data_IF_048330247565
#
_entry.id   IF_048330247565
#
_cell.length_a   1.000
_cell.length_b   1.000
_cell.length_c   1.000
_cell.angle_alpha   90.00
_cell.angle_beta   90.00
_cell.angle_gamma   90.00
#
_symmetry.space_group_name_H-M   'P 1'
#
loop_
_entity.id
_entity.type
_entity.pdbx_description
1 polymer ?
#
# COMPACT_ATOMS: atom_id res chain seq x y z
N UNK A 1 6.31 -50.43 22.33
CA UNK A 1 4.98 -49.72 22.26
C UNK A 1 5.17 -47.83 22.81
N UNK A 2 5.17 -47.46 23.94
CA UNK A 2 5.44 -46.37 24.67
C UNK A 2 5.73 -44.98 23.80
N UNK A 3 7.28 -45.39 23.51
CA UNK A 3 8.75 -44.50 22.93
C UNK A 3 8.05 -44.12 21.44
N UNK A 4 7.15 -44.98 21.13
CA UNK A 4 6.94 -44.87 19.28
C UNK A 4 5.74 -43.52 19.27
N UNK A 5 4.95 -43.77 20.26
CA UNK A 5 3.76 -42.34 20.61
C UNK A 5 4.22 -41.30 20.93
N UNK A 6 5.36 -41.65 21.96
CA UNK A 6 5.45 -40.36 21.88
C UNK A 6 6.60 -39.11 21.03
N UNK A 7 7.06 -39.93 20.36
CA UNK A 7 7.70 -39.45 18.79
C UNK A 7 6.80 -39.17 18.11
N UNK A 8 5.86 -39.70 17.83
CA UNK A 8 4.47 -39.39 16.71
C UNK A 8 3.94 -38.07 17.06
N UNK A 9 3.57 -37.87 19.01
CA UNK A 9 3.05 -36.84 19.51
C UNK A 9 3.63 -35.61 18.85
N UNK A 10 5.19 -35.74 19.48
CA UNK A 10 6.02 -34.69 18.96
C UNK A 10 5.95 -34.40 17.73
N UNK A 11 6.16 -35.24 16.51
CA UNK A 11 6.25 -34.81 15.12
C UNK A 11 4.91 -33.98 14.83
N UNK A 12 3.69 -34.75 15.53
CA UNK A 12 2.20 -33.62 14.80
C UNK A 12 2.17 -32.21 15.56
N UNK A 13 3.22 -32.40 16.77
CA UNK A 13 3.38 -30.91 17.79
C UNK A 13 4.08 -30.06 16.99
N UNK A 14 5.44 -30.50 16.13
CA UNK A 14 6.11 -29.85 16.08
C UNK A 14 5.83 -29.28 14.38
N UNK A 15 4.36 -30.39 13.59
CA UNK A 15 4.01 -30.04 12.17
C UNK A 15 3.09 -28.99 12.35
N UNK A 16 2.31 -29.28 13.83
CA UNK A 16 1.64 -28.53 14.15
C UNK A 16 2.06 -26.58 14.21
N UNK A 17 3.23 -26.47 15.02
CA UNK A 17 3.99 -25.79 15.31
C UNK A 17 4.23 -24.91 14.07
N UNK A 18 5.01 -25.66 13.22
CA UNK A 18 5.37 -24.69 11.38
C UNK A 18 4.14 -24.86 11.01
N UNK A 19 3.05 -25.30 11.24
CA UNK A 19 1.97 -24.75 10.73
C UNK A 19 1.37 -23.70 11.20
N UNK A 20 1.61 -23.59 12.42
CA UNK A 20 1.41 -21.98 12.76
C UNK A 20 1.96 -20.93 12.80
N UNK A 21 3.24 -21.13 12.54
CA UNK A 21 4.33 -20.24 11.83
C UNK A 21 4.16 -20.22 10.45
N UNK A 22 3.46 -20.99 9.56
CA UNK A 22 3.40 -21.03 8.66
C UNK A 22 1.55 -20.30 8.49
N UNK A 23 0.98 -19.51 8.87
CA UNK A 23 0.01 -18.60 8.86
C UNK A 23 0.43 -17.62 7.92
N UNK A 24 0.25 -18.20 6.59
CA UNK A 24 0.41 -17.23 5.73
C UNK A 24 -0.78 -15.86 5.64
N UNK A 25 -0.33 -14.56 5.95
CA UNK A 25 -0.90 -13.57 5.87
C UNK A 25 -2.02 -13.57 4.56
N UNK A 26 -2.95 -13.62 4.55
CA UNK A 26 -3.23 -13.72 3.13
C UNK A 26 -3.23 -11.95 2.06
N UNK A 27 -2.57 -12.49 1.05
CA UNK A 27 -2.26 -11.59 0.22
C UNK A 27 -3.60 -10.25 0.57
N UNK A 28 -2.47 -9.52 0.83
CA UNK A 28 -3.26 -8.25 0.31
C UNK A 28 -3.35 -7.42 -0.90
N UNK A 29 -2.46 -7.71 -2.02
CA UNK A 29 -2.68 -7.10 -3.32
C UNK A 29 -2.57 -8.48 -3.87
N UNK A 30 -3.11 -8.62 -4.99
CA UNK A 30 -3.72 -9.73 -6.09
C UNK A 30 -2.77 -9.37 -7.21
N UNK A 31 -2.29 -10.54 -8.43
CA UNK A 31 -1.63 -10.55 -9.13
C UNK A 31 -2.05 -9.39 -10.21
N UNK A 32 -3.35 -9.46 -10.57
CA UNK A 32 -3.82 -8.74 -11.79
C UNK A 32 -3.25 -6.61 -11.15
N UNK A 33 -3.05 -6.59 -9.76
CA UNK A 33 -2.57 -5.08 -9.88
C UNK A 33 -0.99 -5.29 -10.06
N UNK A 34 -0.19 -6.35 -9.42
CA UNK A 34 1.14 -6.06 -9.49
C UNK A 34 1.29 -6.46 -10.94
N UNK A 35 0.59 -6.89 -12.05
CA UNK A 35 0.54 -7.33 -13.25
C UNK A 35 0.86 -5.38 -13.72
N UNK A 36 -0.72 -4.67 -13.48
CA UNK A 36 -0.77 -3.43 -13.64
C UNK A 36 0.64 -2.29 -13.44
N UNK A 37 0.83 -2.47 -12.31
CA UNK A 37 1.83 -1.64 -11.58
C UNK A 37 3.39 -1.97 -13.04
N UNK A 38 3.84 -3.32 -12.84
CA UNK A 38 4.76 -3.26 -14.45
C UNK A 38 4.58 -3.38 -15.16
N UNK A 39 3.76 -2.81 -15.60
CA UNK A 39 3.17 -2.60 -17.26
C UNK A 39 3.45 -0.91 -17.06
N UNK A 40 2.59 -0.40 -15.88
CA UNK A 40 2.63 1.30 -15.76
C UNK A 40 4.22 1.77 -15.49
N UNK A 41 4.85 1.02 -14.79
CA UNK A 41 6.54 1.18 -14.89
C UNK A 41 7.16 1.35 -15.96
N UNK A 42 6.76 0.06 -17.13
CA UNK A 42 7.37 0.48 -18.43
C UNK A 42 6.69 1.40 -19.25
N UNK A 43 5.45 1.96 -18.98
CA UNK A 43 5.29 2.91 -19.82
C UNK A 43 5.54 4.08 -19.51
N UNK A 44 5.88 4.17 -18.04
CA UNK A 44 5.93 5.85 -17.36
C UNK A 44 7.91 5.82 -18.04
N UNK A 45 8.47 4.98 -18.07
CA UNK A 45 10.18 4.61 -18.79
C UNK A 45 10.09 4.89 -20.01
N UNK A 46 9.07 4.69 -20.97
CA UNK A 46 8.66 5.13 -22.29
C UNK A 46 8.82 6.60 -22.27
N UNK A 47 7.81 7.11 -21.78
CA UNK A 47 7.73 8.63 -21.51
C UNK A 47 8.95 9.59 -21.17
N UNK A 48 9.26 9.01 -20.05
CA UNK A 48 10.71 9.77 -19.05
C UNK A 48 11.67 9.90 -20.22
N UNK A 49 11.87 8.69 -21.08
CA UNK A 49 12.80 8.86 -22.62
C UNK A 49 12.34 9.64 -23.94
N UNK A 50 10.95 9.84 -23.71
CA UNK A 50 10.29 11.06 -24.91
C UNK A 50 10.43 12.54 -24.32
N UNK A 51 10.50 12.99 -22.90
CA UNK A 51 10.63 13.88 -22.57
C UNK A 51 12.44 14.08 -22.59
N UNK A 52 13.44 13.12 -22.37
CA UNK A 52 14.36 13.43 -22.86
C UNK A 52 15.14 13.84 -24.23
N UNK A 53 13.97 13.42 -24.83
CA UNK A 53 14.18 13.67 -26.43
C UNK A 53 13.87 15.21 -26.72
N UNK A 54 12.55 15.09 -25.78
CA UNK A 54 12.10 16.61 -26.04
C UNK A 54 12.37 17.75 -26.13
N UNK A 55 13.08 17.78 -24.06
CA UNK A 55 14.06 19.02 -24.27
C UNK A 55 15.50 19.21 -24.63
N UNK A 56 15.31 18.15 -25.46
CA UNK A 56 16.96 18.49 -26.57
C UNK A 56 16.44 19.23 -27.77
N UNK A 57 15.10 19.06 -28.17
CA UNK A 57 14.74 19.71 -29.73
C UNK A 57 13.88 21.54 -29.54
N UNK A 58 13.97 22.29 -30.54
CA UNK A 58 13.71 23.84 -30.42
C UNK A 58 12.24 23.57 -30.02
N UNK A 59 11.77 22.98 -30.32
CA UNK A 59 9.84 22.88 -30.09
C UNK A 59 9.80 23.06 -29.12
N UNK A 60 9.24 24.57 -28.59
CA UNK A 60 8.28 24.27 -27.19
C UNK A 60 7.13 23.89 -27.04
N UNK A 61 6.08 23.40 -28.32
CA UNK A 61 4.81 23.16 -28.42
C UNK A 61 5.17 21.80 -28.05
N UNK A 62 5.78 21.40 -28.36
CA UNK A 62 6.56 19.48 -28.38
C UNK A 62 6.80 19.47 -26.95
N UNK A 63 8.22 20.42 -26.17
CA UNK A 63 8.58 20.13 -24.96
C UNK A 63 7.12 19.88 -23.93
N UNK A 64 6.53 21.08 -24.34
CA UNK A 64 4.74 21.76 -23.38
C UNK A 64 3.92 19.93 -23.43
N UNK A 65 3.50 19.55 -24.57
CA UNK A 65 3.20 18.28 -24.68
C UNK A 65 3.49 17.01 -24.07
N UNK A 66 4.77 16.74 -23.96
CA UNK A 66 5.48 15.97 -23.12
C UNK A 66 5.54 16.41 -21.77
N UNK A 67 5.69 17.53 -21.36
CA UNK A 67 5.90 17.66 -20.73
C UNK A 67 4.69 17.98 -19.56
N UNK A 68 3.25 18.09 -20.28
CA UNK A 68 1.69 17.78 -19.64
C UNK A 68 1.74 16.08 -19.41
N UNK A 69 1.95 15.69 -20.37
CA UNK A 69 1.74 14.12 -20.65
C UNK A 69 2.53 13.10 -19.24
N UNK A 70 3.73 13.94 -18.74
CA UNK A 70 4.26 13.52 -17.62
C UNK A 70 3.55 13.88 -16.32
N UNK A 71 3.47 15.35 -16.43
CA UNK A 71 2.86 15.46 -15.01
C UNK A 71 1.28 15.06 -14.67
N UNK A 72 0.73 15.06 -16.07
CA UNK A 72 -0.73 14.09 -15.81
C UNK A 72 -0.81 12.31 -15.14
N UNK A 73 0.54 12.00 -15.62
CA UNK A 73 0.99 10.69 -15.16
C UNK A 73 1.24 10.62 -14.22
N UNK A 74 1.94 11.12 -13.54
CA UNK A 74 2.59 10.92 -12.07
C UNK A 74 1.62 11.43 -11.59
N UNK A 75 0.77 12.41 -11.19
CA UNK A 75 -0.46 12.81 -10.35
C UNK A 75 -1.78 11.54 -10.42
N UNK A 76 -1.32 10.97 -11.25
CA UNK A 76 -2.25 9.48 -11.51
C UNK A 76 -2.32 8.42 -10.67
N UNK A 77 -0.56 8.23 -10.94
CA UNK A 77 -0.53 7.18 -10.26
C UNK A 77 -0.11 7.75 -8.74
N UNK A 78 0.24 9.11 -8.12
CA UNK A 78 0.35 8.78 -6.95
C UNK A 78 -0.99 9.12 -6.15
N UNK A 79 -1.98 9.72 -6.76
CA UNK A 79 -3.66 8.89 -6.94
C UNK A 79 -3.89 7.70 -6.49
N UNK A 80 -2.99 6.81 -7.26
CA UNK A 80 -3.52 5.67 -7.23
C UNK A 80 -2.72 4.77 -5.76
N UNK A 81 -1.86 5.15 -5.58
CA UNK A 81 -0.78 4.73 -4.80
C UNK A 81 -1.41 5.18 -3.55
N UNK A 82 -1.83 6.63 -3.27
CA UNK A 82 -2.98 7.23 -1.88
C UNK A 82 -4.21 6.38 -1.65
N UNK A 83 -4.88 6.18 -2.84
CA UNK A 83 -6.28 5.00 -2.79
C UNK A 83 -5.53 4.11 -2.13
N UNK A 84 -4.59 3.22 -2.57
CA UNK A 84 -4.08 1.85 -2.09
C UNK A 84 -4.00 1.94 -0.57
N UNK A 85 -2.85 3.22 0.06
CA UNK A 85 -2.72 2.66 1.10
C UNK A 85 -3.92 3.26 1.92
N UNK A 86 -4.75 4.36 1.60
CA UNK A 86 -5.90 4.46 2.20
C UNK A 86 -7.19 2.93 2.53
N UNK A 87 -7.09 1.99 1.29
CA UNK A 87 -7.53 0.97 1.32
C UNK A 87 -7.08 0.09 2.41
N UNK A 88 -5.48 -0.19 1.97
CA UNK A 88 -4.72 -0.93 2.90
C UNK A 88 -4.97 -0.85 5.05
N UNK A 89 -5.39 0.71 5.28
CA UNK A 89 -5.38 0.84 6.55
C UNK A 89 -6.58 1.05 7.05
N UNK A 90 -7.64 0.89 6.22
CA UNK A 90 -9.19 0.77 6.11
C UNK A 90 -9.36 -1.04 6.69
N UNK A 91 -8.47 -2.17 5.77
CA UNK A 91 -8.89 -3.11 5.92
C UNK A 91 -8.01 -3.36 7.32
N UNK A 92 -7.15 -2.47 7.66
CA UNK A 92 -5.88 -3.43 8.70
C UNK A 92 -6.36 -2.37 9.98
N UNK A 93 -7.68 -1.78 10.00
CA UNK A 93 -8.48 -1.40 11.19
C UNK A 93 -9.39 -2.45 11.70
N UNK A 94 -8.91 -3.03 13.28
CA UNK A 94 -9.92 -4.22 13.31
C UNK A 94 -10.60 -3.51 14.02
N UNK A 95 -11.72 -3.86 13.33
CA UNK A 95 -13.23 -3.11 13.57
C UNK A 95 -13.96 -3.92 14.55
N UNK A 96 -14.25 -3.24 15.40
CA UNK A 96 -15.26 -3.93 16.61
C UNK A 96 -16.03 -4.31 15.28
N UNK A 97 -16.88 -5.70 15.52
CA UNK A 97 -18.11 -6.07 14.71
C UNK A 97 -19.18 -5.25 14.65
N UNK A 98 -19.95 -4.75 13.82
CA UNK A 98 -21.19 -4.18 13.46
C UNK A 98 -22.18 -5.38 14.43
N UNK A 99 -22.42 -4.87 15.30
CA UNK A 99 -23.57 -5.97 16.44
C UNK A 99 -24.17 -6.66 15.51
N UNK A 100 -24.49 -8.06 15.44
CA UNK A 100 -25.75 -8.76 14.81
C UNK A 100 -27.00 -8.26 15.88
N UNK A 101 -27.77 -8.08 15.70
CA UNK A 101 -29.32 -7.43 15.93
C UNK A 101 -30.27 -8.79 16.38
N UNK A 102 -29.77 -9.57 16.87
CA UNK A 102 -30.22 -10.71 17.52
C UNK A 102 -29.56 -10.89 18.46
N UNK A 103 -30.05 -11.39 19.93
CA UNK A 103 -30.15 -11.59 20.96
C UNK A 103 -30.58 -11.18 21.91
N UNK A 104 -31.84 -11.36 21.61
CA UNK A 104 -33.53 -11.02 23.26
C UNK A 104 -33.13 -12.08 23.82
N UNK A 105 -32.37 -11.83 24.53
CA UNK A 105 -32.61 -12.87 26.32
C UNK A 105 -34.25 -11.92 27.13
N UNK A 106 -34.71 -12.86 27.19
CA UNK A 106 -36.30 -12.32 28.09
C UNK A 106 -35.89 -11.75 29.33
N UNK A 107 -36.19 -10.19 29.52
CA UNK A 107 -35.75 -9.19 30.46
C UNK A 107 -36.47 -9.47 31.81
N UNK A 108 -37.00 -10.41 32.42
CA UNK A 108 -37.88 -10.61 33.27
C UNK A 108 -37.34 -10.65 35.08
N UNK A 109 -36.05 -11.23 35.19
CA UNK A 109 -35.55 -11.61 36.16
C UNK A 109 -33.84 -10.88 36.86
N UNK A 110 -33.74 -9.56 35.99
CA UNK A 110 -32.66 -8.87 36.53
C UNK A 110 -32.82 -7.70 37.48
N UNK A 111 -32.29 -7.06 38.50
CA UNK A 111 -32.05 -6.64 39.06
C UNK A 111 -31.78 -4.89 38.95
N UNK A 112 -33.06 -4.25 39.01
CA UNK A 112 -32.93 -2.78 38.68
C UNK A 112 -31.40 -2.28 39.09
N UNK A 113 -30.60 -1.85 37.47
CA UNK A 113 -29.24 -1.79 37.83
C UNK A 113 -28.61 -2.79 37.27
N UNK A 114 -28.48 -3.93 37.10
CA UNK A 114 -27.83 -4.49 36.06
C UNK A 114 -28.36 -4.51 34.64
N UNK A 115 -26.91 -4.20 33.67
CA UNK A 115 -27.13 -4.09 32.34
C UNK A 115 -25.94 -5.07 32.04
N UNK A 116 -26.62 -6.38 31.97
CA UNK A 116 -26.28 -7.67 30.80
C UNK A 116 -26.02 -7.36 29.80
N UNK A 117 -26.05 -6.23 29.37
CA UNK A 117 -25.63 -5.77 28.05
C UNK A 117 -24.49 -4.60 28.28
N UNK A 118 -23.23 -5.32 28.47
CA UNK A 118 -22.18 -4.38 28.28
C UNK A 118 -21.74 -4.73 27.21
N UNK A 119 -22.53 -3.92 26.26
CA UNK A 119 -22.48 -4.05 24.45
C UNK A 119 -21.27 -3.21 24.21
N UNK A 120 -20.19 -3.72 23.84
CA UNK A 120 -18.99 -3.15 23.68
C UNK A 120 -17.82 -3.72 24.17
N UNK A 121 -18.13 -5.23 24.70
CA UNK A 121 -16.85 -5.68 25.33
C UNK A 121 -15.69 -5.62 24.11
N UNK A 122 -14.36 -4.88 24.43
CA UNK A 122 -13.34 -5.02 23.20
C UNK A 122 -12.88 -6.14 23.23
N UNK A 123 -13.04 -6.83 22.19
CA UNK A 123 -12.51 -8.18 21.53
C UNK A 123 -11.23 -8.56 22.48
N UNK A 124 -11.33 -9.28 23.36
CA UNK A 124 -10.00 -10.16 23.75
C UNK A 124 -9.13 -10.32 22.47
N UNK A 125 -8.67 -9.72 21.97
CA UNK A 125 -7.54 -10.03 20.56
C UNK A 125 -6.84 -11.24 21.13
N UNK A 126 -6.57 -12.68 20.30
CA UNK A 126 -5.49 -13.39 20.75
C UNK A 126 -4.03 -12.68 20.63
N UNK A 127 -2.90 -13.01 21.20
CA UNK A 127 -1.66 -12.18 21.19
C UNK A 127 -1.01 -12.86 19.65
N UNK A 128 -1.79 -13.95 18.86
CA UNK A 128 -1.30 -13.73 17.42
C UNK A 128 -1.96 -12.81 16.34
N UNK A 129 -3.35 -12.89 16.97
CA UNK A 129 -4.09 -11.65 16.02
C UNK A 129 -3.50 -10.42 16.23
N UNK A 130 -3.14 -10.41 17.02
CA UNK A 130 -1.93 -8.58 17.68
C UNK A 130 -0.96 -8.60 17.03
N UNK A 131 -0.13 -10.17 16.66
CA UNK A 131 1.41 -9.91 16.34
C UNK A 131 0.95 -9.71 14.71
N UNK A 132 0.12 -10.71 14.02
CA UNK A 132 -0.39 -10.05 12.72
C UNK A 132 -0.34 -9.35 11.99
N UNK A 133 -1.70 -8.28 13.14
CA UNK A 133 -1.57 -6.99 12.80
C UNK A 133 -0.72 -6.31 12.98
N UNK A 134 0.38 -6.41 13.90
CA UNK A 134 1.84 -5.45 14.14
C UNK A 134 2.40 -5.61 12.66
N UNK A 135 2.55 -7.12 11.87
CA UNK A 135 3.26 -7.59 10.53
C UNK A 135 2.91 -6.78 9.78
N UNK A 136 1.35 -6.49 9.47
CA UNK A 136 0.60 -5.87 8.33
C UNK A 136 0.70 -4.49 8.48
N UNK A 137 0.67 -4.22 10.00
CA UNK A 137 0.80 -2.06 10.30
C UNK A 137 2.48 -2.02 9.59
N UNK A 138 3.27 -2.85 9.87
CA UNK A 138 4.54 -2.12 9.16
C UNK A 138 5.10 -2.15 7.54
N UNK A 139 4.30 -3.49 7.38
CA UNK A 139 4.06 -3.28 5.56
C UNK A 139 3.57 -1.95 5.17
N UNK A 140 2.49 -1.93 5.67
CA UNK A 140 1.89 -0.54 5.26
C UNK A 140 2.86 0.87 5.84
N UNK A 141 3.18 0.58 6.74
CA UNK A 141 3.79 1.76 7.22
C UNK A 141 5.02 2.29 5.94
N UNK A 142 5.51 1.24 5.20
CA UNK A 142 6.82 1.36 4.44
C UNK A 142 5.43 2.29 3.02
N UNK A 143 4.29 1.56 2.24
CA UNK A 143 4.01 2.14 1.78
C UNK A 143 3.26 4.12 1.99
N UNK A 144 3.36 4.02 3.49
CA UNK A 144 2.77 5.57 3.55
C UNK A 144 4.27 6.33 3.69
N UNK A 145 4.84 5.97 3.87
CA UNK A 145 5.94 6.58 3.37
C UNK A 145 6.42 6.77 2.05
N UNK A 146 6.42 5.70 1.30
CA UNK A 146 6.64 5.89 -0.14
C UNK A 146 5.53 6.66 -0.73
N UNK A 147 4.58 6.88 -0.25
CA UNK A 147 3.40 8.21 -0.48
C UNK A 147 3.53 9.44 -0.30
N UNK A 148 4.54 9.73 0.89
CA UNK A 148 5.00 11.18 1.11
C UNK A 148 6.00 11.30 0.44
N UNK A 149 6.95 10.80 -0.08
CA UNK A 149 7.92 10.99 -1.10
C UNK A 149 7.63 11.34 -2.83
N UNK A 150 6.49 10.47 -2.93
CA UNK A 150 5.90 10.84 -3.79
C UNK A 150 4.78 12.29 -3.59
N UNK A 151 4.65 12.41 -3.10
CA UNK A 151 3.63 13.75 -2.89
C UNK A 151 4.46 15.04 -2.92
N UNK A 152 5.66 14.83 -2.48
CA UNK A 152 6.74 15.66 -2.01
C UNK A 152 7.17 15.84 -3.29
N UNK A 153 7.30 15.16 -4.30
CA UNK A 153 7.52 14.83 -5.67
C UNK A 153 6.85 16.00 -6.27
N UNK A 154 5.62 15.42 -6.66
CA UNK A 154 4.55 15.92 -7.40
C UNK A 154 4.43 17.59 -7.09
N UNK A 155 4.74 17.98 -5.38
CA UNK A 155 4.65 19.40 -5.19
C UNK A 155 5.81 19.95 -5.81
N UNK A 156 7.12 19.42 -6.31
CA UNK A 156 8.27 20.04 -6.67
C UNK A 156 8.00 19.78 -8.42
N UNK A 157 7.38 19.17 -9.08
CA UNK A 157 7.23 19.03 -10.35
C UNK A 157 6.27 20.10 -10.46
N UNK A 158 5.24 20.57 -9.35
CA UNK A 158 4.32 21.44 -9.80
C UNK A 158 4.85 22.93 -9.86
N UNK A 159 5.82 22.91 -9.97
CA UNK A 159 6.94 24.40 -9.80
C UNK A 159 7.18 24.20 -11.16
N UNK A 160 7.20 24.06 -12.14
CA UNK A 160 7.44 23.85 -13.44
C UNK A 160 5.96 23.69 -14.40
N UNK A 161 5.06 24.79 -14.10
CA UNK A 161 3.96 24.81 -15.23
C UNK A 161 4.19 24.30 -16.41
N UNK A 162 4.87 25.16 -17.10
CA UNK A 162 4.77 25.26 -18.22
C UNK A 162 6.27 25.90 -18.82
N UNK A 163 6.90 24.92 -19.99
CA UNK A 163 8.24 25.07 -20.95
C UNK A 163 8.22 26.55 -21.85
N UNK A 164 9.03 27.70 -21.75
CA UNK A 164 8.84 28.38 -22.29
C UNK A 164 10.30 29.15 -22.75
N UNK A 165 10.21 30.20 -23.42
CA UNK A 165 11.55 30.64 -23.78
C UNK A 165 12.44 31.20 -23.14
N UNK A 166 12.09 31.35 -21.68
CA UNK A 166 12.54 32.23 -20.18
C UNK A 166 13.13 30.79 -19.32
N UNK A 167 12.41 29.38 -20.15
CA UNK A 167 13.01 28.20 -19.06
C UNK A 167 13.93 27.92 -19.37
N UNK A 168 15.57 27.98 -18.03
CA UNK A 168 16.40 27.34 -18.44
C UNK A 168 16.75 26.00 -18.33
N UNK A 169 17.92 25.70 -19.01
CA UNK A 169 18.79 24.50 -18.97
C UNK A 169 18.80 23.90 -17.73
N UNK A 170 19.21 24.62 -16.42
CA UNK A 170 19.09 23.94 -15.33
C UNK A 170 17.90 23.43 -14.53
N UNK A 171 16.47 24.79 -14.95
CA UNK A 171 15.31 24.42 -14.76
C UNK A 171 14.80 22.83 -15.69
N UNK A 172 15.38 22.66 -16.78
CA UNK A 172 15.04 21.25 -17.47
C UNK A 172 15.82 20.34 -17.19
N UNK A 173 16.98 20.41 -16.28
CA UNK A 173 17.58 19.21 -15.83
C UNK A 173 16.99 18.77 -14.65
N UNK A 174 16.61 19.80 -13.78
CA UNK A 174 15.75 19.66 -12.35
C UNK A 174 14.57 18.52 -12.95
N UNK A 175 13.80 19.24 -13.65
CA UNK A 175 12.90 18.24 -13.84
C UNK A 175 13.07 17.06 -14.28
N UNK A 176 13.73 16.60 -15.50
CA UNK A 176 15.01 15.38 -15.98
C UNK A 176 14.90 14.57 -14.69
N UNK A 177 15.81 15.48 -13.39
CA UNK A 177 16.11 14.85 -11.92
C UNK A 177 15.16 14.31 -11.68
N UNK A 178 13.77 14.97 -11.49
CA UNK A 178 12.57 14.74 -10.41
C UNK A 178 11.71 13.84 -11.28
N UNK A 179 11.91 13.19 -12.67
CA UNK A 179 11.15 12.02 -13.51
C UNK A 179 12.47 10.88 -13.34
N UNK A 180 13.42 10.64 -12.74
CA UNK A 180 14.19 10.08 -12.44
C UNK A 180 14.00 9.64 -11.11
N UNK A 181 13.82 10.25 -10.03
CA UNK A 181 13.22 10.14 -9.20
C UNK A 181 12.17 9.49 -8.70
N UNK A 182 11.45 10.11 -9.42
CA UNK A 182 9.65 9.10 -9.53
C UNK A 182 9.48 7.46 -10.13
N UNK A 183 10.33 8.03 -11.38
CA UNK A 183 10.79 6.17 -11.81
C UNK A 183 11.57 4.96 -10.88
N UNK A 184 12.48 5.58 -9.64
CA UNK A 184 12.58 4.96 -8.56
C UNK A 184 11.47 4.80 -7.65
N UNK A 185 10.73 5.53 -7.29
CA UNK A 185 10.10 5.41 -6.53
C UNK A 185 8.90 4.72 -7.09
N UNK A 186 8.52 4.34 -8.34
CA UNK A 186 7.30 3.36 -8.88
C UNK A 186 8.09 2.00 -8.64
N UNK A 187 9.53 1.57 -9.17
CA UNK A 187 10.27 0.37 -8.88
C UNK A 187 10.00 -0.20 -7.17
N UNK A 188 10.06 1.13 -6.18
CA UNK A 188 10.16 1.04 -4.74
C UNK A 188 8.96 0.42 -4.68
N UNK A 189 7.39 0.62 -4.99
CA UNK A 189 6.06 0.61 -4.98
C UNK A 189 6.36 -0.80 -5.40
N UNK A 190 6.95 -1.05 -6.25
CA UNK A 190 6.65 -2.66 -6.73
C UNK A 190 7.15 -3.87 -6.25
N UNK A 191 8.50 -3.28 -5.16
CA UNK A 191 8.92 -3.88 -4.39
C UNK A 191 8.17 -4.44 -3.21
N UNK A 192 7.70 -3.45 -2.76
CA UNK A 192 6.79 -3.23 -1.67
C UNK A 192 5.66 -4.34 -1.89
N UNK A 193 4.92 -4.11 -2.94
CA UNK A 193 3.86 -4.79 -3.96
C UNK A 193 3.98 -6.39 -3.53
N UNK A 194 5.20 -6.76 -4.37
CA UNK A 194 5.88 -8.44 -4.07
C UNK A 194 6.05 -8.89 -2.65
N UNK A 195 6.39 -7.84 -1.81
CA UNK A 195 6.11 -8.26 -0.34
C UNK A 195 4.66 -8.79 0.00
N UNK A 196 3.69 -7.56 -0.46
CA UNK A 196 2.70 -7.91 0.10
C UNK A 196 1.39 -9.30 -1.20
N UNK A 197 1.56 -9.92 -2.44
CA UNK A 197 1.10 -10.48 -3.27
C UNK A 197 1.66 -12.01 -2.68
#
# INVERSE_FOLDING_TARGET
MRKINQALSAIMAFASFLSVARAELKPMIDKEQLKKEKQDLKEFKKLAKEFNSAIKSSNLDYQNVIWQRVRVYIDKEIKETSSRVGTMQKSNLIRPNKMNAQDSVEMADLPQGYNPHVNGQIKNLSKEEIEKAKKQNEKIGDFVELSKKQKSLLQQISQLKEINSTTTSGVLQEAKSQIQKFLMLMKDELVLLKKLA
#
